data_IF_006231573173
#
_entry.id   IF_006231573173
#
_cell.length_a   1.000
_cell.length_b   1.000
_cell.length_c   1.000
_cell.angle_alpha   90.00
_cell.angle_beta   90.00
_cell.angle_gamma   90.00
#
_symmetry.space_group_name_H-M   'P 1'
#
loop_
_entity.id
_entity.type
_entity.pdbx_description
1 polymer ?
#
# COMPACT_ATOMS: atom_id res chain seq x y z
N UNK A 1 -4.89 15.08 -18.63
CA UNK A 1 -3.87 15.46 -17.62
C UNK A 1 -4.45 15.56 -16.66
N UNK A 2 -5.61 16.27 -15.83
CA UNK A 2 -5.67 16.23 -14.53
C UNK A 2 -6.24 15.38 -14.09
N UNK A 3 -6.94 14.09 -14.91
CA UNK A 3 -7.24 13.20 -13.75
C UNK A 3 -6.24 11.80 -13.54
N UNK A 4 -4.90 12.09 -14.13
CA UNK A 4 -3.46 11.34 -13.62
C UNK A 4 -3.07 11.88 -12.43
N UNK A 5 -3.25 13.14 -12.12
CA UNK A 5 -2.43 13.81 -11.33
C UNK A 5 -3.31 13.46 -10.47
N UNK A 6 -4.83 13.69 -10.39
CA UNK A 6 -5.82 13.10 -8.84
C UNK A 6 -4.99 11.65 -8.73
N UNK A 7 -4.94 11.02 -9.80
CA UNK A 7 -4.55 9.19 -9.04
C UNK A 7 -3.23 9.50 -8.23
N UNK A 8 -2.35 10.02 -8.89
CA UNK A 8 -0.72 9.96 -7.93
C UNK A 8 -1.46 10.78 -7.24
N UNK A 9 -1.96 11.69 -6.74
CA UNK A 9 -2.36 12.62 -5.38
C UNK A 9 -2.80 11.28 -4.25
N UNK A 10 -3.87 10.37 -4.59
CA UNK A 10 -4.78 9.74 -3.92
C UNK A 10 -3.62 8.41 -3.75
N UNK A 11 -2.88 7.76 -4.78
CA UNK A 11 -1.54 6.60 -4.35
C UNK A 11 -0.70 7.29 -3.56
N UNK A 12 0.24 8.33 -3.77
CA UNK A 12 0.85 9.07 -2.49
C UNK A 12 0.29 8.90 -1.01
N UNK A 13 -1.21 9.27 -0.90
CA UNK A 13 -1.97 9.60 0.28
C UNK A 13 -2.18 8.34 0.94
N UNK A 14 -1.70 7.03 0.27
CA UNK A 14 -2.18 5.75 0.55
C UNK A 14 -0.96 5.32 0.89
N UNK A 15 0.10 5.43 0.34
CA UNK A 15 1.28 5.09 0.41
C UNK A 15 1.98 5.59 1.56
N UNK A 16 1.76 6.79 2.13
CA UNK A 16 1.80 7.59 3.11
C UNK A 16 1.00 7.25 4.38
N UNK A 17 -0.11 6.68 4.29
CA UNK A 17 -0.82 5.87 5.32
C UNK A 17 -0.41 4.79 5.38
N UNK A 18 0.10 4.31 4.52
CA UNK A 18 0.80 2.27 4.57
C UNK A 18 2.09 2.53 5.36
N UNK A 19 3.01 3.57 5.33
CA UNK A 19 4.03 3.48 5.43
C UNK A 19 4.41 4.24 6.90
N UNK A 20 2.74 5.09 7.34
CA UNK A 20 2.89 5.75 8.54
C UNK A 20 2.40 4.62 9.68
N UNK A 21 1.61 3.64 8.89
CA UNK A 21 0.83 2.34 9.78
C UNK A 21 1.99 1.35 10.29
N UNK A 22 2.83 0.67 9.02
CA UNK A 22 3.91 0.13 9.39
C UNK A 22 4.87 0.66 10.03
N UNK A 23 5.16 2.07 10.04
CA UNK A 23 6.21 2.34 10.78
C UNK A 23 5.83 2.82 12.47
N UNK A 24 4.47 2.80 12.88
CA UNK A 24 3.95 2.34 14.31
C UNK A 24 3.80 1.68 14.77
N UNK A 25 3.15 0.35 13.76
CA UNK A 25 3.97 -1.07 13.86
C UNK A 25 4.69 -1.98 14.34
N UNK A 26 5.31 -1.13 13.60
CA UNK A 26 7.72 -1.36 13.47
C UNK A 26 7.79 -1.09 14.91
N UNK A 27 7.18 0.31 15.77
CA UNK A 27 7.59 0.61 17.16
C UNK A 27 6.98 0.05 18.49
N UNK A 28 5.81 -0.71 17.55
CA UNK A 28 5.29 -1.29 18.85
C UNK A 28 5.45 -2.97 19.17
N UNK A 29 5.97 -3.53 18.00
CA UNK A 29 6.57 -5.10 17.82
C UNK A 29 8.09 -4.91 18.80
N UNK A 30 8.33 -5.96 19.26
CA UNK A 30 9.56 -6.28 19.76
C UNK A 30 10.33 -6.77 18.61
N UNK A 31 12.04 -6.54 18.38
CA UNK A 31 13.02 -7.47 17.30
C UNK A 31 12.88 -9.14 18.09
N UNK A 32 12.55 -9.59 16.72
CA UNK A 32 12.61 -11.13 16.80
C UNK A 32 11.57 -11.40 17.31
N UNK A 33 10.20 -11.11 17.38
CA UNK A 33 8.76 -11.49 17.60
C UNK A 33 8.24 -11.09 16.36
N UNK A 34 7.61 -12.63 16.08
CA UNK A 34 7.02 -12.57 14.65
C UNK A 34 5.51 -11.70 14.72
N UNK A 35 4.77 -11.30 13.86
CA UNK A 35 3.90 -10.39 14.06
C UNK A 35 2.85 -11.29 13.74
N UNK A 36 1.61 -11.16 14.29
CA UNK A 36 0.65 -12.14 14.59
C UNK A 36 -0.52 -11.37 13.22
N UNK A 37 -0.53 -11.90 12.43
CA UNK A 37 -1.36 -10.88 10.73
C UNK A 37 -2.51 -12.36 10.88
N UNK A 38 -4.02 -11.53 10.47
CA UNK A 38 -5.00 -12.56 10.33
C UNK A 38 -4.69 -13.95 9.48
N UNK A 39 -3.91 -14.21 8.90
CA UNK A 39 -3.07 -14.67 7.72
C UNK A 39 -2.17 -15.62 8.35
N UNK A 40 -1.94 -15.12 9.47
CA UNK A 40 -0.93 -16.61 10.58
C UNK A 40 0.26 -15.46 10.84
N UNK A 41 1.00 -16.09 11.52
CA UNK A 41 2.67 -15.62 12.41
C UNK A 41 3.39 -15.12 11.15
N UNK A 42 4.04 -14.03 11.06
CA UNK A 42 4.60 -13.44 9.76
C UNK A 42 6.03 -13.30 10.65
N UNK A 43 7.20 -13.08 10.30
CA UNK A 43 8.36 -12.62 10.43
C UNK A 43 8.11 -10.93 10.58
N UNK A 44 8.64 -10.28 11.49
CA UNK A 44 8.19 -8.65 11.66
C UNK A 44 8.70 -8.21 10.31
N UNK A 45 9.68 -8.36 9.62
CA UNK A 45 9.71 -7.56 8.74
C UNK A 45 9.27 -7.84 7.49
N UNK A 46 8.36 -8.89 7.09
CA UNK A 46 7.77 -9.06 6.17
C UNK A 46 6.47 -8.83 6.71
N UNK A 47 5.57 -8.99 8.07
CA UNK A 47 4.78 -8.42 8.79
C UNK A 47 4.04 -7.41 8.54
N UNK A 48 5.17 -6.27 8.86
CA UNK A 48 5.01 -4.40 8.13
C UNK A 48 5.34 -4.15 7.11
N UNK A 49 6.00 -4.71 6.81
CA UNK A 49 6.95 -3.65 5.44
C UNK A 49 6.42 -4.39 3.87
N UNK A 50 5.75 -6.03 3.70
CA UNK A 50 5.62 -6.60 2.82
C UNK A 50 4.50 -5.65 1.81
N UNK A 51 3.62 -5.22 2.37
CA UNK A 51 2.17 -5.06 1.48
C UNK A 51 2.76 -3.23 1.31
N UNK A 52 2.92 -2.39 2.23
CA UNK A 52 3.69 -1.30 1.98
C UNK A 52 4.84 -1.26 0.80
N UNK A 53 5.63 -2.26 0.23
CA UNK A 53 6.53 -2.14 -0.56
C UNK A 53 5.89 -2.79 -1.59
N UNK A 54 5.24 -3.93 -1.76
CA UNK A 54 4.57 -4.69 -2.71
C UNK A 54 3.16 -3.15 -3.14
N UNK A 55 2.80 -2.50 -2.92
CA UNK A 55 1.76 -1.76 -3.59
C UNK A 55 2.59 -0.57 -4.22
N UNK A 56 3.95 0.07 -3.46
CA UNK A 56 4.59 1.08 -3.89
C UNK A 56 5.26 0.06 -5.50
N UNK A 57 5.74 -1.02 -5.56
CA UNK A 57 6.41 -1.63 -6.45
C UNK A 57 5.19 -1.63 -7.47
N UNK A 58 3.76 -2.40 -7.27
CA UNK A 58 2.77 -2.55 -8.20
C UNK A 58 2.59 -1.16 -9.07
N UNK A 59 2.71 0.55 -8.03
CA UNK A 59 2.35 1.74 -8.59
C UNK A 59 3.27 2.14 -8.93
N UNK A 60 4.39 1.95 -9.31
CA UNK A 60 5.62 2.08 -10.04
C UNK A 60 5.50 1.30 -10.98
N UNK A 61 5.31 -0.14 -11.19
CA UNK A 61 5.48 -0.64 -12.62
C UNK A 61 3.78 -0.30 -13.54
N UNK A 62 2.42 0.08 -12.81
CA UNK A 62 2.16 1.27 -13.54
C UNK A 62 2.32 2.16 -13.81
N UNK A 63 2.69 3.15 -13.52
CA UNK A 63 3.60 4.49 -13.62
C UNK A 63 4.53 4.07 -15.02
N UNK A 64 4.94 3.08 -14.94
CA UNK A 64 6.07 2.40 -16.22
C UNK A 64 5.07 2.50 -17.35
N UNK A 65 4.52 1.77 -17.12
CA UNK A 65 3.15 1.08 -18.42
C UNK A 65 2.41 2.24 -19.10
N UNK A 66 2.23 3.02 -18.13
CA UNK A 66 1.37 4.09 -18.52
C UNK A 66 2.03 5.52 -19.44
N UNK A 67 3.51 5.25 -19.22
CA UNK A 67 4.72 5.98 -20.18
C UNK A 67 4.41 5.71 -21.82
N UNK A 68 3.92 4.38 -21.89
CA UNK A 68 3.70 3.49 -23.25
C UNK A 68 2.77 3.68 -23.90
N UNK A 69 1.60 4.04 -22.76
CA UNK A 69 -0.19 3.91 -23.32
C UNK A 69 -0.51 5.39 -23.45
N UNK A 70 -1.01 5.27 -24.91
CA UNK A 70 -2.17 6.66 -25.67
C UNK A 70 -3.63 6.55 -25.35
N UNK A 71 -4.45 7.67 -24.94
CA UNK A 71 -5.90 7.42 -25.12
C UNK A 71 -6.61 6.66 -24.18
N UNK A 72 -7.62 5.67 -24.25
CA UNK A 72 -8.02 5.08 -23.47
C UNK A 72 -7.66 4.62 -22.15
N UNK A 73 -6.12 3.96 -22.33
CA UNK A 73 -5.15 3.53 -21.16
C UNK A 73 -4.97 4.32 -20.53
N UNK A 74 -5.09 5.45 -20.12
CA UNK A 74 -4.83 6.05 -19.46
C UNK A 74 -6.21 6.26 -18.09
N UNK A 75 -7.14 6.09 -19.06
CA UNK A 75 -8.64 6.25 -18.16
C UNK A 75 -8.42 4.65 -17.41
N UNK A 76 -8.33 3.63 -17.90
CA UNK A 76 -8.43 2.77 -17.28
C UNK A 76 -6.93 2.03 -16.33
N UNK A 77 -6.08 2.38 -16.25
CA UNK A 77 -4.91 2.84 -15.22
C UNK A 77 -5.34 4.00 -14.12
N UNK A 78 -6.29 5.29 -14.22
CA UNK A 78 -6.57 5.71 -13.77
C UNK A 78 -7.35 4.86 -12.84
N UNK A 79 -8.53 4.22 -13.17
CA UNK A 79 -9.46 3.52 -12.94
C UNK A 79 -8.72 2.12 -11.98
N UNK A 80 -8.21 1.85 -12.41
CA UNK A 80 -7.43 0.95 -11.32
C UNK A 80 -6.68 1.15 -10.17
N UNK A 81 -5.73 2.52 -10.45
CA UNK A 81 -5.04 2.83 -9.17
C UNK A 81 -6.41 3.92 -8.05
N UNK A 82 -7.04 4.23 -9.10
CA UNK A 82 -8.12 5.24 -7.84
C UNK A 82 -9.19 4.00 -6.82
N UNK A 83 -9.34 2.57 -7.59
CA UNK A 83 -9.59 1.65 -7.02
C UNK A 83 -8.62 1.28 -5.81
N UNK A 84 -7.83 0.32 -6.70
CA UNK A 84 -6.87 -0.23 -5.92
C UNK A 84 -5.92 0.12 -4.15
N UNK A 85 -5.78 1.83 -4.28
CA UNK A 85 -5.55 2.57 -3.33
C UNK A 85 -6.32 2.29 -2.05
N UNK A 86 -7.30 3.09 -1.79
CA UNK A 86 -8.03 2.71 -0.52
C UNK A 86 -8.43 0.93 -0.29
N UNK A 87 -8.12 -0.13 -1.40
CA UNK A 87 -8.69 -1.27 -0.62
C UNK A 87 -6.92 -1.60 -0.02
N UNK A 88 -6.30 -1.57 -0.72
CA UNK A 88 -4.59 -1.88 -0.30
C UNK A 88 -4.69 -0.55 1.25
N UNK A 89 -5.13 0.71 1.27
CA UNK A 89 -4.94 1.17 2.99
C UNK A 89 -5.75 0.57 3.84
N UNK A 90 -6.78 0.14 3.25
CA UNK A 90 -7.61 -0.83 4.27
C UNK A 90 -7.06 -1.89 4.80
N UNK A 91 -6.53 -3.14 3.43
CA UNK A 91 -6.31 -4.12 3.62
C UNK A 91 -4.69 -4.22 4.70
N UNK A 92 -4.05 -2.94 4.45
CA UNK A 92 -2.84 -2.63 5.45
C UNK A 92 -3.23 -2.54 6.97
N UNK A 93 -4.89 -1.90 7.37
CA UNK A 93 -5.27 -1.60 8.26
C UNK A 93 -5.62 -2.13 8.87
N UNK A 94 -6.50 -3.47 8.72
CA UNK A 94 -6.80 -4.65 8.98
C UNK A 94 -5.51 -5.68 9.24
N UNK A 95 -4.57 -6.27 8.66
CA UNK A 95 -3.93 -6.70 8.82
C UNK A 95 -3.06 -6.72 10.21
N UNK A 96 -2.52 -5.26 10.40
CA UNK A 96 -1.86 -3.92 11.41
C UNK A 96 -3.36 -4.25 12.42
N UNK A 97 -3.98 -4.31 12.04
CA UNK A 97 -5.54 -4.04 13.60
C UNK A 97 -4.76 -4.98 14.59
N UNK A 98 -4.74 -6.24 14.67
CA UNK A 98 -3.98 -6.65 16.00
C UNK A 98 -2.97 -6.07 16.90
N UNK A 99 -1.88 -5.47 15.90
CA UNK A 99 -0.28 -4.51 15.85
C UNK A 99 -1.13 -3.31 16.82
N UNK A 100 -2.07 -2.71 16.24
CA UNK A 100 -2.66 -1.61 16.33
C UNK A 100 -3.02 -0.89 17.97
N UNK A 101 -3.94 -1.99 18.13
CA UNK A 101 -4.85 -2.02 19.41
C UNK A 101 -3.82 -2.21 20.76
N UNK A 102 -4.41 -1.13 21.51
CA UNK A 102 -3.49 -1.38 22.72
C UNK A 102 -3.74 -2.06 23.34
#
# INVERSE_FOLDING_TARGET
>A
MILTYIGDALWVLVLATMFGAARQAWGRTRPGEPVRLPIGEIGRGLGVWALPFAAFAFSLWLALRARDAEGEAALIVFGVRATTAPLLALLQLWLLKGVLRP
#
